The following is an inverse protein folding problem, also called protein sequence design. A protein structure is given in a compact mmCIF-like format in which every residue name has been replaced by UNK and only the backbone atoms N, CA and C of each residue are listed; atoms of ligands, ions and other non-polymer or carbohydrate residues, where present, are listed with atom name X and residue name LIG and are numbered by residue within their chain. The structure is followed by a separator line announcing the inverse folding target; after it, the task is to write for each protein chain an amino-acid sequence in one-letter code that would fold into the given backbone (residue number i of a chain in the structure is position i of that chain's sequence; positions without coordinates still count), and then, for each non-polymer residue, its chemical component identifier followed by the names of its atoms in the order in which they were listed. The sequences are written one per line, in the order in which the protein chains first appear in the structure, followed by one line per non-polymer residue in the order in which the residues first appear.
data_IF_004339335958
#
_entry.id   IF_004339335958
#
_cell.length_a   1.000
_cell.length_b   1.000
_cell.length_c   1.000
_cell.angle_alpha   90.00
_cell.angle_beta   90.00
_cell.angle_gamma   90.00
#
_symmetry.space_group_name_H-M   'P 1'
#
loop_
_entity.id
_entity.type
_entity.pdbx_description
1 polymer ?
#
# COMPACT_ATOMS: atom_id res chain seq x y z
N UNK A 1 12.60 15.91 20.20
CA UNK A 1 12.48 15.98 18.32
C UNK A 1 13.14 14.75 18.05
N UNK A 2 12.95 13.70 17.70
CA UNK A 2 13.98 12.86 16.72
C UNK A 2 13.32 12.11 15.45
N UNK A 3 13.79 12.90 14.32
CA UNK A 3 13.81 12.32 12.55
C UNK A 3 14.05 12.67 11.96
N UNK A 4 15.17 11.41 11.74
CA UNK A 4 15.99 10.53 10.55
C UNK A 4 15.38 9.60 10.17
N UNK A 5 14.56 9.89 9.18
CA UNK A 5 13.99 8.24 8.59
C UNK A 5 14.86 8.96 7.43
N UNK A 6 16.11 8.84 7.07
CA UNK A 6 16.85 9.20 5.71
C UNK A 6 15.60 8.92 4.32
N UNK A 7 15.66 9.69 3.80
CA UNK A 7 14.77 9.88 2.86
C UNK A 7 15.27 9.26 1.82
N UNK A 8 13.26 8.36 0.75
CA UNK A 8 13.84 7.61 -0.54
C UNK A 8 14.84 6.75 -0.79
N UNK A 9 13.89 5.46 -0.55
CA UNK A 9 14.72 4.39 -1.16
C UNK A 9 14.90 3.36 -0.34
N UNK A 10 13.66 2.05 -0.01
CA UNK A 10 14.01 1.09 0.75
C UNK A 10 15.30 0.20 0.28
N UNK A 11 16.33 0.75 1.45
CA UNK A 11 17.55 -0.57 1.96
C UNK A 11 17.62 0.14 3.63
N UNK A 12 17.10 -0.10 4.65
CA UNK A 12 18.14 0.50 5.29
C UNK A 12 18.85 -0.47 6.38
N UNK A 13 20.21 -0.63 6.91
CA UNK A 13 20.34 -1.98 7.75
C UNK A 13 20.02 -1.34 9.36
N UNK A 14 19.68 -2.57 10.15
CA UNK A 14 19.81 -2.13 11.26
C UNK A 14 21.34 -1.86 11.67
N UNK A 15 21.44 -0.44 12.51
CA UNK A 15 22.25 0.12 12.80
C UNK A 15 22.62 -0.30 14.25
N UNK A 16 21.38 -0.38 15.69
CA UNK A 16 21.69 -0.44 16.84
C UNK A 16 20.37 -0.94 17.41
N UNK A 17 20.71 -2.08 18.43
CA UNK A 17 19.58 -2.78 18.84
C UNK A 17 20.09 -2.77 20.12
N UNK A 18 19.01 -1.82 20.96
CA UNK A 18 19.16 -1.59 22.59
C UNK A 18 19.04 -2.70 23.34
N UNK A 19 19.45 -2.82 24.70
CA UNK A 19 18.57 -3.69 25.79
C UNK A 19 17.84 -3.48 25.95
N UNK A 20 16.46 -4.59 26.40
CA UNK A 20 15.35 -4.43 26.37
C UNK A 20 14.24 -4.00 25.65
N UNK A 21 15.33 -3.93 24.16
CA UNK A 21 14.36 -3.00 23.49
C UNK A 21 12.75 -4.27 22.66
N UNK A 22 12.12 -3.91 21.94
CA UNK A 22 10.72 -4.78 21.42
C UNK A 22 11.53 -5.98 20.29
N UNK A 23 12.83 -4.90 19.94
CA UNK A 23 13.45 -5.30 18.48
C UNK A 23 14.18 -6.72 19.21
N UNK A 24 14.84 -6.34 20.64
CA UNK A 24 15.72 -7.56 20.90
C UNK A 24 14.69 -8.44 21.16
N UNK A 25 13.64 -8.74 21.38
CA UNK A 25 12.61 -9.48 22.21
C UNK A 25 12.25 -10.10 21.22
N UNK A 26 11.80 -9.15 19.77
CA UNK A 26 11.74 -10.01 18.31
C UNK A 26 12.91 -10.72 17.95
N UNK A 27 14.09 -11.10 18.22
CA UNK A 27 15.41 -11.32 17.97
C UNK A 27 15.91 -10.97 16.54
N UNK A 28 15.20 -9.24 16.22
CA UNK A 28 16.01 -8.47 15.24
C UNK A 28 17.42 -8.38 15.71
N UNK A 29 18.47 -8.78 14.37
CA UNK A 29 19.98 -8.48 15.22
C UNK A 29 20.46 -7.07 13.83
N UNK A 30 21.64 -7.01 14.49
CA UNK A 30 22.06 -6.21 14.09
C UNK A 30 22.61 -6.16 12.04
N UNK A 31 22.41 -5.96 11.28
CA UNK A 31 23.22 -6.18 10.03
C UNK A 31 21.83 -7.02 9.25
N UNK A 32 20.53 -6.57 9.82
CA UNK A 32 19.40 -7.28 9.54
C UNK A 32 19.18 -6.42 8.15
N UNK A 33 18.47 -6.77 7.08
CA UNK A 33 18.15 -5.81 5.87
C UNK A 33 16.52 -5.84 6.32
N UNK A 34 15.82 -4.65 6.56
CA UNK A 34 14.40 -4.69 6.54
C UNK A 34 13.69 -4.41 4.94
N UNK A 35 13.08 -5.15 4.82
CA UNK A 35 12.53 -5.99 3.60
C UNK A 35 11.18 -5.28 3.15
N UNK A 36 10.80 -4.99 4.31
CA UNK A 36 9.23 -4.35 4.13
C UNK A 36 8.92 -3.40 5.13
N UNK A 37 8.05 -2.77 5.57
CA UNK A 37 7.51 -1.85 6.96
C UNK A 37 6.20 -1.81 6.38
N UNK A 38 5.49 -2.30 7.06
CA UNK A 38 4.10 -2.41 7.30
C UNK A 38 3.69 -0.85 7.78
N UNK A 39 3.25 0.11 6.74
CA UNK A 39 3.22 1.39 7.29
C UNK A 39 1.39 1.51 6.88
N UNK A 40 0.87 2.21 8.04
CA UNK A 40 -0.63 2.43 7.63
C UNK A 40 -1.07 3.12 6.37
N UNK A 41 -0.63 2.06 5.08
CA UNK A 41 -1.45 2.70 3.83
C UNK A 41 -2.37 3.16 3.75
N UNK A 42 -2.93 4.10 3.58
CA UNK A 42 -4.14 5.01 2.66
C UNK A 42 -4.43 4.55 2.00
N UNK A 43 -4.34 2.95 1.69
CA UNK A 43 -4.64 2.51 0.16
C UNK A 43 -6.21 3.62 -0.07
N UNK A 44 -6.52 3.42 -1.50
CA UNK A 44 -7.69 4.12 -1.50
C UNK A 44 -8.66 2.69 -1.83
N UNK A 45 -9.91 2.89 -0.86
CA UNK A 45 -11.11 2.07 -0.87
C UNK A 45 -11.42 1.03 -1.98
N UNK A 46 -11.43 0.06 -1.78
CA UNK A 46 -11.59 -1.34 -3.02
C UNK A 46 -12.94 -0.69 -3.76
N UNK A 47 -13.36 -0.36 -3.39
CA UNK A 47 -14.92 0.33 -4.62
C UNK A 47 -14.55 0.93 -5.27
N UNK A 48 -13.08 2.09 -5.35
CA UNK A 48 -13.31 2.83 -6.80
C UNK A 48 -12.37 1.90 -7.96
N UNK A 49 -12.32 0.23 -7.25
CA UNK A 49 -12.17 -0.56 -8.67
C UNK A 49 -12.55 -0.83 -9.65
N UNK A 50 -14.19 -0.60 -9.08
CA UNK A 50 -15.18 -1.32 -10.15
C UNK A 50 -15.97 0.33 -10.35
N UNK A 51 -14.83 1.21 -10.47
CA UNK A 51 -15.91 2.28 -11.49
C UNK A 51 -15.86 2.04 -13.32
N UNK A 52 -14.73 1.55 -13.33
CA UNK A 52 -14.28 0.85 -15.11
C UNK A 52 -15.78 0.04 -15.35
N UNK A 53 -16.32 -1.18 -14.28
CA UNK A 53 -17.15 -2.11 -14.68
C UNK A 53 -18.55 -1.14 -15.02
N UNK A 54 -18.76 -0.44 -13.87
CA UNK A 54 -20.01 0.49 -13.66
C UNK A 54 -20.28 1.38 -15.40
N UNK A 55 -19.15 1.86 -15.43
CA UNK A 55 -18.79 2.57 -16.99
C UNK A 55 -19.05 1.78 -18.01
N UNK A 56 -18.33 0.39 -18.66
CA UNK A 56 -18.50 -0.17 -19.32
C UNK A 56 -19.98 -0.83 -19.50
N UNK A 57 -20.64 -1.03 -18.40
CA UNK A 57 -22.12 -1.72 -18.41
C UNK A 57 -23.29 -0.58 -18.58
N UNK A 58 -23.01 1.11 -18.30
CA UNK A 58 -23.59 1.57 -18.91
C UNK A 58 -23.58 1.86 -20.15
N UNK A 59 -22.28 1.58 -21.10
CA UNK A 59 -22.02 1.99 -22.35
C UNK A 59 -22.87 1.52 -23.46
N UNK A 60 -22.61 -0.33 -23.06
CA UNK A 60 -23.78 -1.11 -23.14
C UNK A 60 -25.11 -1.04 -23.33
N UNK A 61 -25.69 -0.99 -21.99
CA UNK A 61 -27.15 -0.37 -22.07
C UNK A 61 -27.60 0.50 -22.71
N UNK A 62 -26.60 2.10 -22.82
CA UNK A 62 -26.93 3.11 -24.07
C UNK A 62 -27.18 2.35 -24.96
N UNK A 63 -26.13 1.76 -25.71
CA UNK A 63 -26.25 1.05 -26.96
C UNK A 63 -27.09 0.22 -27.34
N UNK A 64 -27.46 -0.49 -26.65
CA UNK A 64 -28.66 -1.61 -27.06
C UNK A 64 -29.84 -0.60 -26.53
N UNK A 65 -30.00 0.37 -25.24
CA UNK A 65 -31.34 0.89 -25.53
C UNK A 65 -31.49 2.09 -26.97
N UNK A 66 -30.42 2.55 -27.72
CA UNK A 66 -30.68 3.49 -28.63
C UNK A 66 -30.86 2.71 -29.51
N UNK A 67 -30.63 1.06 -30.10
CA UNK A 67 -30.98 0.05 -31.03
C UNK A 67 -32.88 -0.28 -31.32
N UNK A 68 -33.03 -0.58 -29.87
CA UNK A 68 -34.78 -0.86 -29.51
C UNK A 68 -35.42 -0.12 -30.21
N UNK A 69 -34.96 1.93 -30.34
CA UNK A 69 -35.71 2.80 -30.57
C UNK A 69 -35.30 3.67 -31.81
N UNK A 70 -34.95 2.91 -32.67
CA UNK A 70 -34.64 2.76 -34.46
C UNK A 70 -35.46 1.35 -34.61
#
# INVERSE_FOLDING_TARGET
MFLRLRDLGVVGSVGDVRFDSPAQKWGVDFGWKVVELQTTNSRMDKEWFFIPAYLAMLLIMGAQWRRRRT
#
